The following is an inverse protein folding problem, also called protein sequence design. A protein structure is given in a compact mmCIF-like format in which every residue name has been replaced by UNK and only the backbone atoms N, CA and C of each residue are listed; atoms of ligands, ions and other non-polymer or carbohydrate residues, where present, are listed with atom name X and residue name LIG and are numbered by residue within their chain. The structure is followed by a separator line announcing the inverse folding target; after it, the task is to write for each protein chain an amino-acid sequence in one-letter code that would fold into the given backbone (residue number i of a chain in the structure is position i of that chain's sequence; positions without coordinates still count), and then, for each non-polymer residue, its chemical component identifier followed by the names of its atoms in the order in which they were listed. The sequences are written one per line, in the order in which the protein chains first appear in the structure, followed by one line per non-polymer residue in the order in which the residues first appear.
data_IF_944380844426
#
_entry.id   IF_944380844426
#
_cell.length_a   1.000
_cell.length_b   1.000
_cell.length_c   1.000
_cell.angle_alpha   90.00
_cell.angle_beta   90.00
_cell.angle_gamma   90.00
#
_symmetry.space_group_name_H-M   'P 1'
#
loop_
_entity.id
_entity.type
_entity.pdbx_description
1 polymer ?
#
# COMPACT_ATOMS: atom_id res chain seq x y z
N UNK A 1 19.87 -52.40 10.70
CA UNK A 1 18.62 -52.35 10.95
C UNK A 1 18.38 -51.06 11.46
N UNK A 2 18.07 -50.09 10.10
CA UNK A 2 18.30 -48.62 10.10
C UNK A 2 16.75 -48.16 10.92
N UNK A 3 16.53 -47.87 11.97
CA UNK A 3 15.46 -47.49 12.74
C UNK A 3 14.89 -45.76 11.84
N UNK A 4 13.73 -45.55 11.31
CA UNK A 4 13.44 -43.97 11.01
C UNK A 4 12.98 -43.49 12.20
N UNK A 5 13.95 -42.18 12.63
CA UNK A 5 13.75 -41.22 13.09
C UNK A 5 12.82 -40.14 12.29
N UNK A 6 11.42 -40.67 12.17
CA UNK A 6 10.69 -39.15 12.06
C UNK A 6 10.66 -38.80 13.71
N UNK A 7 10.91 -37.52 13.59
CA UNK A 7 10.19 -36.26 14.95
C UNK A 7 10.82 -35.20 14.52
N UNK A 8 9.80 -34.02 14.40
CA UNK A 8 9.59 -32.84 14.91
C UNK A 8 10.85 -31.86 14.58
N UNK A 9 10.80 -31.18 13.76
CA UNK A 9 11.46 -29.89 13.09
C UNK A 9 10.03 -29.08 13.32
N UNK A 10 10.57 -28.24 14.16
CA UNK A 10 9.64 -27.00 14.51
C UNK A 10 8.70 -26.67 13.53
N UNK A 11 7.68 -27.24 13.23
CA UNK A 11 6.32 -26.80 12.53
C UNK A 11 5.39 -26.12 13.48
N UNK A 12 5.99 -25.22 14.22
CA UNK A 12 4.69 -25.21 15.43
C UNK A 12 5.41 -23.38 15.95
N UNK A 13 4.54 -22.55 15.08
CA UNK A 13 4.08 -21.05 15.44
C UNK A 13 3.05 -20.66 14.72
N UNK A 14 3.02 -21.21 13.31
CA UNK A 14 1.78 -20.30 12.54
C UNK A 14 0.64 -21.80 12.17
N UNK A 15 0.11 -22.83 12.66
CA UNK A 15 -1.01 -23.37 12.68
C UNK A 15 -1.89 -23.09 13.80
N UNK A 16 -3.01 -22.16 13.31
CA UNK A 16 -4.60 -22.61 13.67
C UNK A 16 -5.22 -22.73 12.74
N UNK A 17 -5.59 -24.40 12.57
CA UNK A 17 -5.60 -24.55 11.31
C UNK A 17 -7.56 -24.81 11.17
N UNK A 18 -7.63 -24.66 9.87
CA UNK A 18 -8.91 -24.87 9.08
C UNK A 18 -9.34 -25.14 8.08
N UNK A 19 -8.46 -25.40 6.68
CA UNK A 19 -8.91 -25.26 5.37
C UNK A 19 -7.64 -25.82 4.87
N UNK A 20 -8.25 -26.64 3.82
CA UNK A 20 -7.75 -27.77 2.66
C UNK A 20 -7.03 -27.25 1.52
N UNK A 21 -6.07 -26.34 1.66
CA UNK A 21 -5.27 -25.64 0.25
C UNK A 21 -3.65 -24.95 1.09
N UNK A 22 -2.74 -25.91 0.66
CA UNK A 22 -1.29 -25.87 0.62
C UNK A 22 -0.93 -25.15 1.58
N UNK A 23 0.25 -25.59 2.19
CA UNK A 23 1.60 -25.06 2.94
C UNK A 23 2.52 -24.29 1.87
N UNK A 24 2.24 -23.09 1.92
CA UNK A 24 3.15 -22.09 1.50
C UNK A 24 4.09 -22.01 1.93
N UNK A 25 5.32 -21.78 1.02
CA UNK A 25 6.92 -21.49 1.73
C UNK A 25 6.88 -20.01 1.20
N UNK A 26 7.81 -19.56 2.74
CA UNK A 26 8.34 -18.47 2.15
C UNK A 26 7.10 -17.48 2.77
N UNK A 27 6.20 -17.74 3.98
CA UNK A 27 5.33 -17.03 4.71
C UNK A 27 6.26 -15.38 5.21
N UNK A 28 7.12 -15.33 5.43
CA UNK A 28 7.40 -14.08 6.13
C UNK A 28 6.84 -12.99 4.77
N UNK A 29 6.65 -13.59 3.06
CA UNK A 29 6.31 -12.57 2.03
C UNK A 29 4.90 -11.93 2.63
N UNK A 30 4.21 -12.38 3.57
CA UNK A 30 2.57 -12.13 4.06
C UNK A 30 2.52 -11.02 4.90
N UNK A 31 3.97 -11.15 5.92
CA UNK A 31 3.80 -9.48 6.77
C UNK A 31 3.80 -8.57 6.29
N UNK A 32 2.54 -8.09 7.15
CA UNK A 32 2.32 -6.21 6.48
C UNK A 32 3.25 -5.79 7.11
N UNK A 33 3.74 -4.38 6.32
CA UNK A 33 4.77 -3.78 6.49
C UNK A 33 4.34 -1.72 6.57
N UNK A 34 5.03 -1.37 7.01
CA UNK A 34 4.93 0.39 7.26
C UNK A 34 3.69 0.72 7.88
N UNK A 35 4.46 0.82 9.29
CA UNK A 35 3.12 1.67 10.48
C UNK A 35 1.88 2.33 10.25
N UNK A 36 1.79 3.36 8.75
CA UNK A 36 0.70 4.24 8.37
C UNK A 36 -0.05 2.59 8.01
N UNK A 37 0.23 2.20 7.25
CA UNK A 37 -0.47 0.85 6.62
C UNK A 37 -1.26 0.07 7.24
N UNK A 38 -0.20 -0.64 8.03
CA UNK A 38 -0.87 -1.40 9.44
C UNK A 38 -1.87 -1.29 10.56
N UNK A 39 -1.78 0.05 10.47
CA UNK A 39 -2.40 0.70 11.60
C UNK A 39 -3.65 1.46 10.83
N UNK A 40 -3.78 1.86 9.12
CA UNK A 40 -5.15 1.13 8.58
C UNK A 40 -5.54 0.06 8.20
N UNK A 41 -5.19 -0.84 9.22
CA UNK A 41 -5.46 -2.10 8.46
C UNK A 41 -5.24 -2.72 6.87
N UNK A 42 -4.16 -2.72 6.59
CA UNK A 42 -3.61 -2.74 5.68
C UNK A 42 -4.22 -2.02 4.40
N UNK A 43 -3.96 -0.68 4.36
CA UNK A 43 -5.31 0.15 3.69
C UNK A 43 -4.18 0.72 2.40
N UNK A 44 -2.59 0.22 2.89
CA UNK A 44 -1.90 0.71 2.14
C UNK A 44 -1.88 0.31 0.40
N UNK A 45 -2.72 -0.31 0.01
CA UNK A 45 -3.17 -1.05 -1.06
C UNK A 45 -3.61 0.01 -2.42
N UNK A 46 -3.95 1.93 -1.70
CA UNK A 46 -4.15 2.89 -2.16
C UNK A 46 -3.60 4.04 -2.09
N UNK A 47 -2.17 3.37 -1.09
CA UNK A 47 -1.54 4.93 -0.96
C UNK A 47 -0.58 5.07 -2.08
N UNK A 48 -0.55 6.78 -1.77
CA UNK A 48 0.14 7.47 -2.68
C UNK A 48 1.65 8.00 -2.47
N UNK A 49 1.95 6.82 -1.53
CA UNK A 49 3.68 6.88 -0.99
C UNK A 49 4.29 5.95 -1.49
N UNK A 50 5.95 6.06 -1.18
CA UNK A 50 6.69 4.78 -1.19
C UNK A 50 6.17 3.32 -0.32
N UNK A 51 5.78 3.53 0.70
CA UNK A 51 5.01 2.31 1.55
C UNK A 51 4.28 1.69 0.89
N UNK A 52 3.46 2.25 0.38
CA UNK A 52 1.93 1.55 -0.71
C UNK A 52 3.42 0.50 -1.69
N UNK A 53 4.40 0.99 -2.03
CA UNK A 53 5.11 -0.10 -3.18
C UNK A 53 4.86 -1.68 -2.34
N UNK A 54 4.44 -1.95 -1.14
CA UNK A 54 4.69 -3.11 -0.68
C UNK A 54 3.25 -4.17 -1.11
N UNK A 55 2.28 -3.24 -1.06
CA UNK A 55 0.76 -3.41 -1.28
C UNK A 55 0.62 -3.47 -2.91
N UNK A 56 0.68 -2.66 -3.44
CA UNK A 56 0.33 -2.69 -4.84
C UNK A 56 2.11 -1.50 -5.67
N UNK A 57 2.32 -2.57 -6.31
CA UNK A 57 3.31 -1.68 -7.32
C UNK A 57 2.81 -0.34 -8.21
N UNK A 58 1.30 -0.28 -8.37
CA UNK A 58 0.88 0.69 -9.21
C UNK A 58 0.88 1.71 -8.87
N UNK A 59 0.88 2.06 -7.39
CA UNK A 59 1.12 3.36 -7.08
C UNK A 59 2.54 4.18 -6.90
N UNK A 60 3.57 3.34 -7.79
CA UNK A 60 4.62 3.63 -7.99
C UNK A 60 4.31 4.94 -8.94
N UNK A 61 3.71 4.92 -9.49
CA UNK A 61 3.18 6.12 -11.16
C UNK A 61 2.80 7.42 -10.03
N UNK A 62 1.85 6.83 -9.18
CA UNK A 62 1.35 8.22 -8.02
C UNK A 62 2.82 8.94 -7.48
N UNK A 63 3.93 8.88 -7.53
CA UNK A 63 5.18 9.48 -7.06
C UNK A 63 5.36 10.86 -7.68
N UNK A 64 5.52 11.99 -6.68
CA UNK A 64 5.56 13.31 -7.46
C UNK A 64 6.82 13.66 -6.72
N UNK A 65 7.55 12.88 -6.31
CA UNK A 65 9.06 12.88 -5.65
C UNK A 65 9.92 11.25 -5.52
N UNK A 66 11.45 11.85 -5.33
CA UNK A 66 11.49 10.60 -4.89
C UNK A 66 11.39 10.18 -3.25
N UNK A 67 11.15 9.11 -3.05
CA UNK A 67 10.32 8.35 -1.87
C UNK A 67 11.44 7.21 -1.24
N UNK A 68 11.93 7.66 -0.38
CA UNK A 68 12.10 6.33 0.61
C UNK A 68 11.43 5.98 1.96
N UNK A 69 11.22 4.81 2.63
CA UNK A 69 11.03 4.42 3.72
C UNK A 69 11.53 2.96 4.12
N UNK A 70 11.45 3.00 5.12
CA UNK A 70 11.84 2.05 6.33
C UNK A 70 10.86 1.56 7.24
N UNK A 71 10.87 0.36 7.58
CA UNK A 71 10.07 -0.47 8.32
C UNK A 71 10.66 -1.09 9.60
N UNK A 72 10.72 -1.17 10.66
CA UNK A 72 11.06 -2.16 11.86
C UNK A 72 9.69 -3.23 12.58
N UNK A 73 9.32 -3.98 12.54
CA UNK A 73 8.76 -4.83 13.38
C UNK A 73 9.12 -5.86 14.01
N UNK A 74 8.64 -5.64 15.39
CA UNK A 74 9.14 -6.75 15.78
C UNK A 74 8.11 -7.34 16.84
N UNK A 75 8.10 -9.40 16.44
CA UNK A 75 7.45 -10.16 17.16
C UNK A 75 7.69 -10.15 18.24
N UNK A 76 6.64 -11.71 19.01
CA UNK A 76 6.81 -12.37 19.95
C UNK A 76 8.39 -13.62 19.33
N UNK A 77 9.09 -14.03 20.48
CA UNK A 77 10.02 -15.04 19.87
C UNK A 77 10.71 -14.13 19.47
N UNK A 78 11.50 -13.00 19.09
CA UNK A 78 12.53 -12.40 18.92
C UNK A 78 12.53 -12.20 17.45
N UNK A 79 11.52 -12.44 16.86
CA UNK A 79 11.26 -12.58 15.38
C UNK A 79 10.93 -11.16 14.63
N UNK A 80 11.42 -10.55 13.64
CA UNK A 80 12.08 -9.43 13.07
C UNK A 80 11.42 -9.65 11.27
N UNK A 81 11.42 -8.07 11.54
CA UNK A 81 10.45 -8.07 9.89
C UNK A 81 10.82 -6.36 9.67
N UNK A 82 12.46 -6.13 8.75
CA UNK A 82 12.74 -5.03 8.13
C UNK A 82 11.80 -4.97 7.04
N UNK A 83 11.78 -3.27 6.33
CA UNK A 83 11.28 -3.35 4.88
C UNK A 83 12.13 -2.21 4.46
N UNK A 84 12.50 -2.02 3.42
CA UNK A 84 13.23 -0.85 2.66
C UNK A 84 12.00 -0.62 1.14
N UNK A 85 12.11 0.97 1.19
CA UNK A 85 11.42 0.76 -0.18
C UNK A 85 11.67 1.79 -0.70
N UNK A 86 12.48 2.14 -2.10
CA UNK A 86 12.87 3.30 -2.69
C UNK A 86 11.91 3.36 -3.55
N UNK A 87 11.48 4.73 -4.50
CA UNK A 87 10.54 4.74 -5.48
C UNK A 87 11.63 6.26 -6.03
N UNK A 88 11.54 6.15 -7.52
CA UNK A 88 11.66 7.56 -8.22
C UNK A 88 10.85 7.83 -9.63
N UNK A 89 10.15 8.45 -9.63
CA UNK A 89 9.74 9.39 -10.33
C UNK A 89 10.07 9.34 -11.54
N UNK A 90 10.16 9.20 -12.97
CA UNK A 90 10.76 9.13 -14.18
C UNK A 90 10.40 10.01 -14.57
N UNK A 91 8.92 10.68 -14.94
CA UNK A 91 8.12 11.65 -15.60
C UNK A 91 7.03 11.82 -14.70
N UNK A 92 6.15 12.63 -15.71
CA UNK A 92 4.68 12.74 -14.98
C UNK A 92 4.05 11.83 -14.86
N UNK A 93 4.27 10.48 -16.12
CA UNK A 93 3.64 9.52 -16.09
C UNK A 93 4.46 8.20 -15.43
N UNK A 94 5.42 8.26 -14.72
CA UNK A 94 5.91 6.82 -15.15
C UNK A 94 7.25 6.69 -13.74
N UNK A 95 7.34 5.73 -13.28
CA UNK A 95 7.99 5.41 -12.18
C UNK A 95 9.17 4.29 -11.77
N UNK A 96 10.35 4.51 -11.23
CA UNK A 96 10.79 3.01 -11.16
C UNK A 96 11.05 2.47 -9.34
N UNK A 97 10.77 1.64 -9.12
CA UNK A 97 10.64 1.42 -7.58
C UNK A 97 11.76 -0.11 -7.01
N UNK A 98 12.23 -0.21 -6.20
CA UNK A 98 13.35 -1.19 -5.32
C UNK A 98 12.84 -1.44 -3.85
N UNK A 99 12.75 -2.45 -3.72
CA UNK A 99 12.55 -3.12 -2.02
C UNK A 99 13.29 -4.40 -1.77
N UNK A 100 13.73 -3.91 -0.39
CA UNK A 100 14.05 -5.21 0.46
C UNK A 100 13.50 -5.39 1.26
N UNK A 101 13.21 -6.70 1.38
CA UNK A 101 13.12 -7.43 2.58
C UNK A 101 13.59 -8.22 3.53
N UNK A 102 13.76 -8.08 5.01
CA UNK A 102 14.49 -8.74 5.83
C UNK A 102 13.66 -9.39 7.08
N UNK A 103 13.79 -10.75 7.53
CA UNK A 103 12.80 -11.48 7.96
C UNK A 103 14.33 -11.84 8.60
N UNK A 104 14.02 -12.09 9.96
CA UNK A 104 14.52 -13.16 10.92
C UNK A 104 13.71 -13.49 11.92
N UNK A 105 13.58 -15.13 12.31
CA UNK A 105 13.41 -15.50 13.62
C UNK A 105 14.41 -15.70 14.35
N UNK A 106 13.68 -15.81 15.73
CA UNK A 106 14.85 -15.73 16.86
C UNK A 106 15.59 -17.73 16.77
N UNK A 107 16.79 -17.42 17.13
CA UNK A 107 17.76 -18.76 17.08
C UNK A 107 17.34 -19.47 18.02
N UNK A 108 17.34 -20.86 17.67
CA UNK A 108 16.71 -22.25 18.43
C UNK A 108 18.27 -22.60 19.09
N UNK A 109 18.84 -23.21 20.37
CA UNK A 109 19.83 -23.99 20.12
C UNK A 109 19.69 -25.29 19.92
N UNK A 110 20.75 -25.77 19.31
CA UNK A 110 20.94 -27.07 18.88
C UNK A 110 21.25 -27.98 19.95
N UNK A 111 20.89 -29.37 20.29
CA UNK A 111 21.25 -30.42 21.09
C UNK A 111 21.51 -31.87 19.88
N UNK A 112 22.16 -32.62 20.56
CA UNK A 112 22.32 -33.80 19.98
C UNK A 112 21.27 -34.72 20.94
N UNK A 113 21.32 -35.66 20.22
CA UNK A 113 20.47 -36.93 20.47
C UNK A 113 21.22 -37.49 22.26
N UNK A 114 22.13 -37.23 22.85
CA UNK A 114 22.52 -37.21 24.51
C UNK A 114 22.18 -35.78 24.84
N UNK A 115 22.18 -34.84 24.25
CA UNK A 115 21.20 -33.37 25.03
C UNK A 115 23.11 -32.47 25.58
N UNK A 116 23.84 -32.77 24.56
CA UNK A 116 25.03 -31.99 24.59
C UNK A 116 24.41 -30.99 23.63
N UNK A 117 24.85 -29.43 23.83
CA UNK A 117 24.92 -28.53 22.59
C UNK A 117 25.46 -28.39 21.42
N UNK A 118 24.60 -28.41 20.48
CA UNK A 118 25.49 -28.18 19.13
C UNK A 118 25.34 -26.46 18.66
N UNK A 119 25.42 -26.84 17.14
CA UNK A 119 25.36 -25.50 16.45
C UNK A 119 23.58 -25.08 16.23
N UNK A 120 23.68 -23.61 16.79
CA UNK A 120 22.10 -22.97 16.95
C UNK A 120 21.76 -23.21 15.39
N UNK A 121 20.36 -23.25 15.50
CA UNK A 121 19.40 -22.88 14.07
C UNK A 121 18.91 -21.34 14.00
N UNK A 122 19.22 -20.81 13.06
CA UNK A 122 18.33 -19.64 12.72
C UNK A 122 18.05 -19.76 10.93
N UNK A 123 16.63 -19.08 11.20
CA UNK A 123 15.66 -18.28 9.81
C UNK A 123 15.68 -17.58 9.17
N UNK A 124 16.88 -16.94 8.33
CA UNK A 124 16.70 -15.70 7.71
C UNK A 124 16.01 -15.65 6.44
N UNK A 125 15.34 -14.93 5.84
CA UNK A 125 15.04 -15.05 4.40
C UNK A 125 15.14 -13.35 3.86
N UNK A 126 15.14 -12.98 2.68
CA UNK A 126 15.80 -11.93 2.00
C UNK A 126 14.76 -11.99 0.89
N UNK A 127 13.66 -10.72 0.20
CA UNK A 127 13.35 -10.54 -0.54
C UNK A 127 13.84 -9.42 -1.39
N UNK A 128 14.04 -9.35 -2.70
CA UNK A 128 14.33 -7.99 -3.09
C UNK A 128 13.36 -7.96 -4.42
N UNK A 129 13.02 -6.47 -4.69
CA UNK A 129 12.55 -6.35 -5.88
C UNK A 129 12.58 -5.11 -6.70
N UNK A 130 12.50 -5.14 -7.66
CA UNK A 130 12.51 -4.37 -8.93
C UNK A 130 11.13 -4.33 -9.82
N UNK A 131 11.02 -3.09 -9.52
CA UNK A 131 9.35 -2.39 -9.77
C UNK A 131 9.36 -1.20 -10.96
N UNK A 132 8.41 -1.17 -11.66
CA UNK A 132 8.40 -0.22 -12.82
C UNK A 132 6.51 -0.09 -12.81
N UNK A 133 6.04 1.20 -12.92
CA UNK A 133 4.83 1.85 -13.11
C UNK A 133 4.50 2.68 -14.04
N UNK A 134 3.34 3.03 -14.24
CA UNK A 134 3.09 3.98 -15.30
C UNK A 134 1.64 4.38 -15.32
N UNK A 135 1.42 5.61 -15.38
CA UNK A 135 -0.21 6.08 -15.73
C UNK A 135 -0.84 5.07 -17.23
N UNK A 136 -1.60 4.56 -17.42
CA UNK A 136 -1.94 3.89 -18.36
C UNK A 136 -3.78 4.84 -18.99
N UNK A 137 -3.97 5.52 -18.19
CA UNK A 137 -5.05 6.48 -18.42
C UNK A 137 -4.49 7.80 -17.49
N UNK A 138 -4.85 9.03 -18.34
CA UNK A 138 -4.30 10.22 -17.28
C UNK A 138 -2.74 10.63 -17.18
N UNK A 139 -2.62 11.37 -15.99
CA UNK A 139 -1.01 11.59 -15.35
C UNK A 139 -1.29 12.24 -14.18
N UNK A 140 -0.44 12.46 -13.61
CA UNK A 140 -0.33 13.20 -12.41
C UNK A 140 -1.24 14.10 -12.42
N UNK A 141 -1.55 14.98 -12.83
CA UNK A 141 -2.35 16.07 -12.99
C UNK A 141 -3.95 16.23 -13.30
N UNK A 142 -4.07 14.73 -13.93
CA UNK A 142 -5.81 14.75 -14.18
C UNK A 142 -6.74 14.35 -12.47
N UNK A 143 -7.86 14.99 -12.77
CA UNK A 143 -9.12 13.80 -11.43
C UNK A 143 -9.00 12.64 -11.90
N UNK A 144 -9.02 11.96 -12.72
CA UNK A 144 -9.18 10.79 -13.43
C UNK A 144 -8.26 10.19 -13.86
N UNK A 145 -7.23 9.19 -13.11
CA UNK A 145 -6.02 8.43 -13.04
C UNK A 145 -6.42 6.56 -13.18
N UNK A 146 -5.41 6.24 -13.73
CA UNK A 146 -5.22 5.08 -14.00
C UNK A 146 -3.83 4.41 -14.09
N UNK A 147 -3.27 3.70 -13.58
CA UNK A 147 -2.14 3.59 -13.18
C UNK A 147 -2.08 2.01 -13.44
N UNK A 148 -0.20 1.47 -13.78
CA UNK A 148 -0.32 0.35 -13.71
C UNK A 148 1.18 0.21 -13.22
N UNK A 149 1.50 -1.48 -12.35
CA UNK A 149 3.09 -1.73 -11.94
C UNK A 149 3.06 -3.29 -12.56
N UNK A 150 4.11 -3.50 -12.29
CA UNK A 150 5.00 -4.92 -12.30
C UNK A 150 5.88 -4.46 -12.02
N UNK A 151 6.40 -6.00 -11.31
CA UNK A 151 7.51 -6.12 -10.48
C UNK A 151 7.79 -7.55 -10.54
N UNK A 152 9.36 -7.97 -10.39
CA UNK A 152 10.54 -9.41 -10.23
C UNK A 152 10.34 -9.24 -9.10
N UNK A 153 10.60 -10.40 -8.21
CA UNK A 153 11.22 -10.48 -6.85
C UNK A 153 12.25 -11.57 -6.83
N UNK A 154 13.13 -11.51 -6.18
CA UNK A 154 14.16 -12.60 -6.36
C UNK A 154 14.30 -13.04 -4.66
N UNK A 155 13.72 -13.99 -4.11
CA UNK A 155 13.67 -14.72 -2.91
C UNK A 155 14.29 -15.62 -2.61
N UNK A 156 15.69 -15.50 -1.43
CA UNK A 156 16.50 -16.20 -0.47
C UNK A 156 15.93 -16.78 0.96
N UNK A 157 15.71 -17.73 1.14
CA UNK A 157 15.47 -18.44 2.41
C UNK A 157 16.10 -19.41 2.73
N UNK A 158 16.73 -19.22 3.90
CA UNK A 158 17.57 -20.32 4.60
C UNK A 158 16.70 -20.90 6.10
N UNK A 159 17.34 -21.74 6.17
CA UNK A 159 16.31 -22.76 7.48
C UNK A 159 17.65 -23.53 7.63
N UNK A 160 18.29 -23.12 8.95
CA UNK A 160 19.28 -24.02 9.19
C UNK A 160 20.48 -23.68 8.85
N UNK A 161 20.94 -25.34 7.95
CA UNK A 161 21.93 -25.48 7.40
C UNK A 161 21.44 -25.37 5.71
N UNK A 162 20.00 -25.18 5.42
CA UNK A 162 19.45 -25.42 4.25
C UNK A 162 19.33 -23.95 3.45
N UNK A 163 19.32 -23.38 2.23
CA UNK A 163 19.03 -22.29 1.51
C UNK A 163 18.14 -23.31 0.14
N UNK A 164 17.02 -22.29 -0.10
CA UNK A 164 16.27 -22.39 -1.45
C UNK A 164 16.29 -20.94 -1.75
N UNK A 165 15.87 -20.94 -3.07
CA UNK A 165 15.87 -19.00 -4.00
C UNK A 165 14.77 -19.38 -4.56
N UNK A 166 14.16 -18.75 -4.74
CA UNK A 166 12.70 -18.50 -5.61
C UNK A 166 13.04 -17.13 -6.53
N UNK A 167 12.31 -17.41 -7.34
CA UNK A 167 11.33 -15.29 -7.80
C UNK A 167 10.14 -15.70 -8.00
N UNK A 168 9.23 -14.46 -7.58
CA UNK A 168 8.44 -13.64 -7.67
C UNK A 168 7.49 -12.93 -8.62
N UNK A 169 6.37 -12.51 -9.42
CA UNK A 169 6.16 -11.57 -10.00
C UNK A 169 5.33 -10.86 -9.15
N UNK A 170 4.87 -9.32 -8.89
CA UNK A 170 3.81 -9.13 -8.83
C UNK A 170 3.23 -7.96 -9.71
N UNK A 171 1.85 -7.69 -9.85
CA UNK A 171 1.18 -6.61 -10.33
C UNK A 171 0.48 -5.53 -9.86
N UNK A 172 0.14 -4.60 -10.08
CA UNK A 172 -0.79 -3.79 -9.21
C UNK A 172 -1.80 -2.77 -10.40
N UNK A 173 -2.71 -2.39 -10.25
CA UNK A 173 -3.75 -1.42 -10.61
C UNK A 173 -4.02 0.36 -9.37
N UNK A 174 -4.04 1.14 -9.90
CA UNK A 174 -4.56 2.28 -8.92
C UNK A 174 -5.22 3.09 -9.33
N UNK A 175 -6.64 3.40 -9.59
CA UNK A 175 -7.65 4.27 -10.40
C UNK A 175 -8.22 4.52 -9.35
N UNK A 176 -7.92 6.57 -9.41
CA UNK A 176 -8.75 7.53 -8.68
C UNK A 176 -8.87 8.35 -9.75
N UNK A 177 -10.18 8.80 -8.94
CA UNK A 177 -11.37 9.75 -9.79
C UNK A 177 -11.53 10.66 -8.39
N UNK A 178 -12.48 11.21 -9.26
CA UNK A 178 -13.15 12.51 -7.97
C UNK A 178 -15.34 11.95 -7.93
N UNK A 179 -15.19 11.96 -6.35
CA UNK A 179 -16.36 12.15 -6.28
C UNK A 179 -17.09 13.11 -5.23
N UNK A 180 -17.94 14.03 -5.69
CA UNK A 180 -18.50 15.16 -4.98
C UNK A 180 -17.56 15.58 -4.60
N UNK A 181 -16.42 15.84 -5.70
CA UNK A 181 -15.42 16.68 -5.55
C UNK A 181 -13.96 16.62 -4.74
N UNK A 182 -14.28 15.42 -4.13
CA UNK A 182 -13.00 14.67 -3.36
C UNK A 182 -12.33 13.23 -3.88
N UNK A 183 -10.95 13.37 -4.04
CA UNK A 183 -10.83 11.94 -4.15
C UNK A 183 -10.89 10.54 -4.03
N UNK A 184 -11.43 10.02 -5.00
CA UNK A 184 -11.76 8.37 -4.31
C UNK A 184 -10.43 7.53 -5.20
N UNK A 185 -10.35 6.52 -4.61
CA UNK A 185 -9.14 5.75 -5.07
C UNK A 185 -9.81 3.84 -5.36
N UNK A 186 -9.77 3.37 -5.67
CA UNK A 186 -9.65 2.10 -6.05
C UNK A 186 -7.95 1.32 -6.27
N UNK A 187 -7.87 0.52 -5.57
CA UNK A 187 -6.65 -0.36 -5.50
C UNK A 187 -6.78 -1.92 -5.94
N UNK A 188 -6.20 -2.29 -7.01
CA UNK A 188 -6.21 -4.32 -7.62
C UNK A 188 -4.71 -4.74 -7.22
N UNK A 189 -4.07 -5.36 -6.50
CA UNK A 189 -3.16 -6.23 -6.76
C UNK A 189 -2.69 -7.57 -6.57
N UNK A 190 -2.15 -8.15 -7.13
CA UNK A 190 -1.45 -9.61 -7.35
C UNK A 190 0.07 -9.91 -6.67
N UNK A 191 0.69 -10.27 -5.75
CA UNK A 191 1.68 -9.88 -5.19
C UNK A 191 2.17 -11.91 -5.10
N UNK A 192 3.31 -12.31 -5.38
CA UNK A 192 4.02 -13.39 -5.01
C UNK A 192 4.02 -14.59 -6.21
N UNK A 193 3.49 -13.87 -7.13
CA UNK A 193 2.65 -15.15 -8.11
C UNK A 193 3.85 -16.02 -8.84
N UNK A 194 3.72 -17.26 -9.15
CA UNK A 194 4.35 -18.10 -9.73
C UNK A 194 5.33 -19.06 -9.26
N UNK A 195 6.40 -18.89 -8.31
CA UNK A 195 7.43 -19.08 -7.89
C UNK A 195 7.11 -20.00 -6.79
N UNK A 196 7.95 -21.29 -6.10
CA UNK A 196 8.09 -22.33 -5.06
C UNK A 196 9.78 -21.86 -4.58
N UNK A 197 9.75 -22.78 -3.46
CA UNK A 197 10.85 -22.74 -2.46
C UNK A 197 10.95 -23.74 -2.42
N UNK A 198 12.11 -24.45 -3.03
CA UNK A 198 12.40 -25.85 -2.60
C UNK A 198 13.73 -26.34 -1.74
N UNK A 199 13.36 -27.09 -0.75
CA UNK A 199 14.10 -27.65 0.62
C UNK A 199 14.47 -29.21 0.03
N UNK A 200 15.72 -29.62 -0.33
CA UNK A 200 15.67 -31.04 0.27
C UNK A 200 14.45 -32.12 -0.74
N UNK A 201 14.02 -31.43 -2.38
CA UNK A 201 12.91 -31.94 -3.34
C UNK A 201 11.58 -31.90 -2.75
N UNK A 202 11.09 -31.30 -1.75
CA UNK A 202 9.78 -30.78 -1.33
C UNK A 202 9.92 -29.10 -2.29
N UNK A 203 8.90 -29.31 -2.96
CA UNK A 203 8.87 -27.30 -3.57
C UNK A 203 7.45 -27.01 -2.47
N UNK A 204 7.52 -26.48 -1.88
CA UNK A 204 6.54 -25.58 -1.27
C UNK A 204 5.99 -24.04 -2.30
N UNK A 205 5.16 -24.13 -3.36
CA UNK A 205 4.56 -22.24 -3.64
C UNK A 205 4.97 -21.06 -2.98
N UNK A 206 5.48 -20.34 -3.54
CA UNK A 206 5.01 -18.57 -2.48
C UNK A 206 3.37 -18.67 -2.24
N UNK A 207 3.69 -17.92 -1.38
CA UNK A 207 1.91 -17.02 -0.51
C UNK A 207 1.34 -15.86 -2.21
N UNK A 208 1.16 -16.40 -2.66
CA UNK A 208 0.06 -15.50 -3.78
C UNK A 208 -0.69 -14.57 -3.19
N UNK A 209 -0.47 -13.09 -2.97
CA UNK A 209 -1.69 -12.60 -2.29
C UNK A 209 -2.31 -11.79 -2.82
N UNK A 210 -3.49 -12.19 -3.21
CA UNK A 210 -4.58 -10.82 -3.68
C UNK A 210 -5.08 -10.00 -3.07
N UNK A 211 -5.15 -8.42 -3.32
CA UNK A 211 -5.65 -7.31 -2.17
C UNK A 211 -6.43 -6.60 -3.04
N UNK A 212 -7.29 -5.92 -2.83
CA UNK A 212 -8.19 -4.93 -3.40
C UNK A 212 -8.58 -3.70 -2.36
N UNK A 213 -8.86 -2.66 -2.43
CA UNK A 213 -9.15 -1.30 -1.63
C UNK A 213 -9.89 -0.46 -2.25
N UNK A 214 -10.48 0.26 -1.41
CA UNK A 214 -11.16 1.53 -1.40
C UNK A 214 -10.47 2.52 -0.87
N UNK A 215 -10.09 3.96 -1.08
CA UNK A 215 -9.59 5.17 -0.39
C UNK A 215 -10.78 6.06 -0.79
N UNK A 216 -11.24 7.22 0.43
CA UNK A 216 -11.70 8.20 0.02
C UNK A 216 -11.05 9.54 1.06
N UNK A 217 -10.82 10.61 0.39
CA UNK A 217 -10.44 11.65 1.23
C UNK A 217 -11.71 13.08 1.31
N UNK A 218 -11.84 12.93 2.52
CA UNK A 218 -12.23 14.23 3.27
C UNK A 218 -11.98 14.96 4.10
N UNK A 219 -12.70 16.07 4.51
CA UNK A 219 -11.92 16.76 5.28
C UNK A 219 -13.05 17.03 6.44
N UNK A 220 -12.17 17.40 7.63
CA UNK A 220 -13.11 16.77 9.23
C UNK A 220 -12.56 18.06 10.11
N UNK A 221 -13.54 19.29 10.63
CA UNK A 221 -12.59 20.43 11.47
C UNK A 221 -11.37 21.30 10.33
N UNK A 222 -11.98 21.13 9.40
CA UNK A 222 -10.68 21.65 8.46
C UNK A 222 -9.05 21.11 8.33
N UNK A 223 -9.51 19.48 8.56
CA UNK A 223 -8.19 18.96 8.63
C UNK A 223 -8.36 17.46 7.38
N UNK A 224 -7.65 17.13 6.98
CA UNK A 224 -8.01 15.93 5.76
C UNK A 224 -8.16 14.95 7.07
N UNK A 225 -9.20 14.01 6.17
CA UNK A 225 -9.47 12.61 6.78
C UNK A 225 -9.07 11.72 5.13
N UNK A 226 -8.27 10.42 5.45
CA UNK A 226 -7.76 9.33 4.85
C UNK A 226 -9.13 8.12 4.95
N UNK A 227 -10.16 7.62 4.74
CA UNK A 227 -10.69 6.36 4.57
C UNK A 227 -10.67 5.14 3.93
N UNK A 228 -9.94 4.08 4.49
CA UNK A 228 -10.28 2.86 3.92
C UNK A 228 -10.85 1.68 3.70
N UNK A 229 -11.29 1.13 2.88
CA UNK A 229 -11.96 -0.43 2.74
C UNK A 229 -10.25 -1.50 2.10
N UNK A 230 -10.39 -2.30 2.68
CA UNK A 230 -9.26 -3.46 2.21
C UNK A 230 -9.78 -4.34 2.52
N UNK A 231 -9.18 -5.47 1.80
CA UNK A 231 -9.59 -6.90 1.40
C UNK A 231 -8.23 -8.00 1.06
N UNK A 232 -8.01 -8.51 1.38
CA UNK A 232 -6.46 -8.83 1.63
C UNK A 232 -6.80 -10.97 1.46
N UNK A 233 -6.54 -11.31 0.39
CA UNK A 233 -6.51 -12.60 0.36
C UNK A 233 -4.43 -13.34 0.12
N UNK A 234 -4.26 -13.34 1.06
CA UNK A 234 -3.20 -14.43 1.09
C UNK A 234 -3.43 -15.68 0.90
N UNK A 235 -2.25 -16.47 -0.47
CA UNK A 235 -2.34 -17.78 -0.75
C UNK A 235 -2.21 -18.59 0.82
N UNK A 236 -2.85 -20.13 1.04
CA UNK A 236 -2.85 -20.25 2.09
C UNK A 236 -3.72 -20.10 3.41
N UNK A 237 -4.06 -18.77 3.11
CA UNK A 237 -4.96 -18.29 4.56
C UNK A 237 -5.97 -18.18 3.84
N UNK A 238 -7.06 -17.78 5.17
CA UNK A 238 -8.74 -16.89 4.96
C UNK A 238 -8.40 -15.72 4.74
N UNK A 239 -8.95 -15.13 3.02
CA UNK A 239 -9.18 -13.56 2.94
C UNK A 239 -9.68 -12.96 4.22
N UNK A 240 -9.77 -11.28 4.72
CA UNK A 240 -10.33 -10.70 5.26
C UNK A 240 -10.10 -9.35 4.83
N UNK A 241 -11.41 -8.95 5.15
CA UNK A 241 -11.44 -7.28 4.92
C UNK A 241 -10.93 -6.43 6.40
N UNK A 242 -10.42 -5.09 5.89
CA UNK A 242 -9.58 -4.24 7.17
C UNK A 242 -10.62 -2.94 6.40
N UNK A 243 -11.02 -2.04 7.82
CA UNK A 243 -11.21 -0.73 7.91
C UNK A 243 -10.77 0.31 8.06
N UNK A 244 -9.78 1.09 7.81
CA UNK A 244 -9.10 2.30 8.58
C UNK A 244 -9.39 3.90 8.27
N UNK A 245 -9.11 4.39 9.30
CA UNK A 245 -9.56 6.06 9.08
C UNK A 245 -8.24 6.42 9.72
N UNK A 246 -7.55 7.54 8.67
CA UNK A 246 -6.37 8.89 9.26
C UNK A 246 -6.92 10.18 9.55
N UNK A 247 -6.79 10.60 10.94
CA UNK A 247 -7.29 11.93 10.74
C UNK A 247 -5.75 12.78 10.68
N UNK A 248 -5.06 13.69 10.11
CA UNK A 248 -4.35 14.08 9.86
C UNK A 248 -4.27 15.50 10.53
N UNK A 249 -4.20 15.91 11.09
CA UNK A 249 -4.09 17.29 12.17
C UNK A 249 -2.73 18.27 11.83
N UNK A 250 -3.48 19.09 11.23
CA UNK A 250 -2.40 20.36 10.83
C UNK A 250 -1.63 19.88 10.09
N UNK A 251 -1.45 18.51 8.93
CA UNK A 251 -0.41 18.05 8.37
C UNK A 251 0.98 18.33 9.45
N UNK A 252 1.04 17.89 10.47
CA UNK A 252 1.95 17.49 11.44
C UNK A 252 1.86 15.68 12.41
N UNK A 253 0.85 16.21 12.86
CA UNK A 253 0.04 14.82 13.64
C UNK A 253 -0.88 14.07 12.84
N UNK A 254 -0.82 12.52 12.46
CA UNK A 254 -1.29 11.58 11.86
C UNK A 254 -2.37 11.07 13.45
N UNK A 255 -3.76 10.48 13.21
CA UNK A 255 -3.87 9.78 14.59
C UNK A 255 -4.75 8.47 13.59
N UNK A 256 -4.47 7.57 13.70
CA UNK A 256 -4.93 6.22 12.92
C UNK A 256 -5.48 5.24 13.57
N UNK A 257 -6.70 4.84 13.28
CA UNK A 257 -7.29 3.72 13.81
C UNK A 257 -8.25 2.43 12.63
N UNK A 258 -7.67 1.60 12.78
CA UNK A 258 -8.15 -0.02 12.03
C UNK A 258 -8.64 -0.63 12.79
N UNK A 259 -9.77 -1.34 12.14
CA UNK A 259 -10.23 -2.81 12.48
C UNK A 259 -10.05 -3.44 11.22
N UNK A 260 -9.43 -5.21 11.43
CA UNK A 260 -9.11 -5.84 10.67
C UNK A 260 -10.25 -7.14 10.97
N UNK A 261 -11.37 -7.44 9.80
CA UNK A 261 -12.47 -8.55 10.37
C UNK A 261 -11.68 -9.40 10.03
N UNK A 262 -10.98 -10.41 10.87
CA UNK A 262 -10.20 -12.06 10.31
C UNK A 262 -11.05 -12.67 11.37
N UNK A 263 -10.24 -14.15 10.87
CA UNK A 263 -11.08 -15.23 11.74
C UNK A 263 -9.55 -15.16 13.03
N UNK A 264 -10.00 -15.29 14.43
CA UNK A 264 -9.32 -14.53 15.39
C UNK A 264 -8.03 -16.18 15.36
N UNK A 265 -8.50 -17.27 15.06
CA UNK A 265 -7.66 -18.20 14.44
C UNK A 265 -6.26 -18.31 13.74
N UNK A 266 -6.40 -17.18 13.22
CA UNK A 266 -5.54 -16.07 11.95
C UNK A 266 -4.91 -15.40 12.28
N UNK A 267 -4.60 -14.71 13.64
CA UNK A 267 -4.12 -13.69 14.67
C UNK A 267 -4.37 -12.85 13.76
N UNK A 268 -5.16 -12.15 12.74
CA UNK A 268 -5.00 -11.11 11.86
C UNK A 268 -6.54 -10.18 12.64
N UNK A 269 -7.15 -10.63 13.24
CA UNK A 269 -8.61 -9.50 13.77
C UNK A 269 -8.00 -8.82 14.80
N UNK A 270 -8.87 -7.85 15.18
CA UNK A 270 -8.32 -6.59 15.88
C UNK A 270 -8.25 -5.38 15.30
N UNK A 271 -8.41 -4.44 16.65
CA UNK A 271 -8.39 -2.98 16.27
C UNK A 271 -6.49 -3.23 16.41
N UNK A 272 -6.28 -2.05 15.24
CA UNK A 272 -4.98 -1.51 15.11
C UNK A 272 -5.07 -0.20 15.24
N UNK A 273 -4.06 0.60 15.94
CA UNK A 273 -3.67 2.23 16.27
C UNK A 273 -2.95 3.07 15.44
N UNK A 274 -2.37 3.77 15.12
CA UNK A 274 -1.36 4.16 14.62
C UNK A 274 -1.26 6.18 15.29
N UNK A 275 0.17 6.58 15.53
CA UNK A 275 0.70 7.44 15.08
C UNK A 275 1.32 7.98 14.19
N UNK A 276 1.46 9.15 13.72
CA UNK A 276 2.10 9.53 12.67
C UNK A 276 2.61 11.29 12.79
N UNK A 277 4.19 11.23 13.07
CA UNK A 277 4.51 12.72 12.99
C UNK A 277 5.22 12.85 11.94
N UNK A 278 4.80 14.19 11.09
CA UNK A 278 5.96 14.78 10.11
C UNK A 278 6.25 16.08 10.87
N UNK A 279 7.81 16.00 10.64
CA UNK A 279 8.56 17.07 11.04
C UNK A 279 9.56 17.40 9.99
N UNK A 280 10.14 18.39 9.36
CA UNK A 280 11.12 18.67 8.71
C UNK A 280 10.91 17.78 6.79
N UNK A 281 9.98 17.55 6.67
CA UNK A 281 9.58 16.41 5.06
C UNK A 281 9.96 14.63 6.01
N UNK A 282 9.95 14.44 7.05
CA UNK A 282 10.66 13.06 7.34
C UNK A 282 8.96 13.18 8.01
N UNK A 283 8.37 11.83 7.56
CA UNK A 283 7.34 11.02 8.31
C UNK A 283 7.80 9.60 9.38
N UNK A 284 7.70 10.11 10.79
CA UNK A 284 8.29 9.24 11.91
C UNK A 284 6.50 8.22 12.30
N UNK A 285 6.01 6.89 11.93
CA UNK A 285 5.16 6.57 11.92
C UNK A 285 5.37 5.31 13.20
N UNK A 286 4.23 5.22 13.94
CA UNK A 286 4.29 4.18 15.13
C UNK A 286 3.26 3.14 14.59
N UNK A 287 2.71 1.94 15.27
CA UNK A 287 1.56 1.28 14.98
C UNK A 287 1.58 0.42 15.95
N UNK A 288 0.35 -0.18 16.75
CA UNK A 288 0.47 -0.99 18.07
C UNK A 288 -0.93 -2.03 17.13
N UNK A 289 -0.65 -3.61 16.85
CA UNK A 289 -1.24 -4.83 16.80
C UNK A 289 -1.53 -5.42 17.28
N UNK A 290 -2.51 -5.56 18.37
CA UNK A 290 -2.49 -6.50 19.40
C UNK A 290 -3.08 -7.33 18.47
N UNK A 291 -2.26 -9.08 19.01
CA UNK A 291 -2.49 -9.99 18.99
C UNK A 291 -3.45 -10.96 19.76
N UNK A 292 -4.86 -11.51 20.22
CA UNK A 292 -4.98 -12.38 20.86
C UNK A 292 -4.75 -12.99 21.84
N UNK A 293 -3.11 -14.00 21.05
CA UNK A 293 -3.26 -14.94 22.10
C UNK A 293 -1.22 -14.79 21.81
N UNK A 294 -0.67 -13.93 20.81
CA UNK A 294 0.65 -13.82 20.88
C UNK A 294 1.42 -12.20 21.27
N UNK A 295 0.15 -11.56 22.30
CA UNK A 295 0.95 -10.77 22.95
C UNK A 295 0.73 -9.23 21.80
N UNK A 296 1.36 -7.93 21.99
CA UNK A 296 1.01 -6.54 21.09
C UNK A 296 1.94 -6.79 20.38
N UNK A 297 2.47 -6.46 19.19
CA UNK A 297 2.88 -6.79 18.13
C UNK A 297 3.24 -4.77 17.57
N UNK A 298 4.23 -3.83 17.90
CA UNK A 298 4.96 -2.86 17.89
C UNK A 298 5.76 -2.90 16.00
N UNK A 299 5.21 -1.58 15.49
CA UNK A 299 5.79 -1.35 14.46
C UNK A 299 6.27 0.43 14.17
N UNK A 300 7.76 0.62 13.39
CA UNK A 300 8.19 1.57 13.21
C UNK A 300 8.63 2.06 12.46
N UNK A 301 8.15 2.75 11.41
CA UNK A 301 8.25 3.26 10.15
C UNK A 301 8.77 4.75 10.38
N UNK A 302 9.77 5.17 8.92
CA UNK A 302 10.03 6.27 8.49
C UNK A 302 9.92 6.65 7.18
N UNK A 303 9.45 7.42 6.81
CA UNK A 303 9.63 7.82 5.50
C UNK A 303 10.10 8.99 5.19
N UNK A 304 10.59 9.63 4.21
CA UNK A 304 11.08 10.97 3.83
C UNK A 304 10.71 10.79 2.14
N UNK A 305 10.23 11.99 1.87
CA UNK A 305 10.20 12.59 0.19
C UNK A 305 11.24 13.51 -0.21
N UNK A 306 12.18 13.62 -1.08
CA UNK A 306 13.28 14.45 -1.24
C UNK A 306 13.49 14.74 -2.66
N UNK A 307 14.22 15.47 -3.36
CA UNK A 307 15.14 15.71 -4.93
C UNK A 307 13.66 16.78 -5.07
N UNK A 308 13.57 17.35 -6.33
CA UNK A 308 13.08 18.52 -6.99
C UNK A 308 11.51 17.66 -7.23
N UNK A 309 10.39 18.46 -6.89
CA UNK A 309 9.03 17.53 -6.85
C UNK A 309 8.89 18.18 -8.76
N UNK A 310 8.72 16.45 -9.02
CA UNK A 310 8.62 16.54 -10.93
C UNK A 310 7.77 17.81 -11.14
N UNK A 311 8.31 18.79 -11.43
CA UNK A 311 7.72 20.24 -12.02
C UNK A 311 6.68 19.71 -12.73
N UNK A 312 5.12 19.84 -12.72
CA UNK A 312 3.93 20.32 -13.35
C UNK A 312 4.39 20.72 -14.71
N UNK A 313 4.00 19.66 -15.45
CA UNK A 313 4.77 19.82 -17.27
C UNK A 313 3.00 20.93 -17.15
N UNK A 314 3.46 22.29 -17.11
CA UNK A 314 2.29 22.86 -17.28
C UNK A 314 1.55 22.06 -18.23
N UNK A 315 0.30 22.34 -18.48
CA UNK A 315 -1.01 21.17 -19.04
C UNK A 315 -0.38 22.24 -20.56
N UNK A 316 -0.67 21.71 -21.43
CA UNK A 316 -1.21 21.86 -22.44
C UNK A 316 -2.49 22.45 -22.23
N UNK A 317 -2.72 24.05 -22.62
CA UNK A 317 -3.71 24.89 -21.42
C UNK A 317 -4.98 23.81 -21.84
N UNK A 318 -5.87 23.39 -20.56
CA UNK A 318 -7.00 22.80 -20.95
C UNK A 318 -8.10 23.87 -21.77
N UNK A 319 -8.35 23.15 -23.17
CA UNK A 319 -9.03 24.31 -23.89
C UNK A 319 -10.13 24.55 -23.39
N UNK A 320 -9.92 25.79 -23.89
CA UNK A 320 -11.29 27.02 -23.59
C UNK A 320 -12.84 26.02 -23.62
N UNK A 321 -13.12 25.53 -25.23
CA UNK A 321 -13.90 24.56 -25.03
C UNK A 321 -14.32 23.35 -24.23
N UNK A 322 -13.35 22.84 -23.24
CA UNK A 322 -13.33 21.80 -22.15
C UNK A 322 -13.91 22.73 -21.01
N UNK A 323 -13.01 23.59 -20.32
CA UNK A 323 -13.60 24.62 -19.56
C UNK A 323 -15.54 25.09 -19.42
N UNK A 324 -15.64 25.28 -21.32
CA UNK A 324 -16.91 25.67 -21.37
C UNK A 324 -18.05 24.74 -21.35
N UNK A 325 -17.67 23.62 -21.77
CA UNK A 325 -18.59 22.32 -21.42
C UNK A 325 -18.92 22.30 -20.08
N UNK A 326 -17.93 22.46 -19.43
CA UNK A 326 -18.08 21.50 -17.88
C UNK A 326 -18.99 22.78 -17.18
N UNK A 327 -18.35 24.68 -17.76
CA UNK A 327 -19.51 25.68 -16.80
C UNK A 327 -21.19 24.72 -17.61
N UNK A 328 -21.08 25.01 -18.75
CA UNK A 328 -22.60 24.61 -19.05
C UNK A 328 -23.10 23.58 -18.41
N UNK A 329 -22.34 22.64 -17.82
CA UNK A 329 -22.63 21.07 -17.11
C UNK A 329 -23.57 21.95 -16.29
N UNK A 330 -22.88 22.40 -15.19
CA UNK A 330 -22.71 23.23 -13.79
C UNK A 330 -24.01 23.95 -14.38
N UNK A 331 -23.80 24.82 -14.82
CA UNK A 331 -25.42 25.56 -15.41
C UNK A 331 -27.04 25.37 -15.47
N UNK A 332 -26.78 23.84 -16.11
CA UNK A 332 -28.05 23.14 -16.34
C UNK A 332 -28.26 22.19 -15.23
N UNK A 333 -27.49 21.97 -14.39
CA UNK A 333 -27.24 21.29 -13.21
C UNK A 333 -27.91 22.33 -12.12
N UNK A 334 -28.44 23.62 -12.32
CA UNK A 334 -29.00 24.95 -11.82
C UNK A 334 -27.43 25.46 -10.60
N UNK A 335 -26.88 24.63 -10.96
CA UNK A 335 -25.56 25.09 -9.49
C UNK A 335 -24.72 26.63 -10.58
N UNK A 336 -25.73 27.73 -10.49
CA UNK A 336 -25.40 28.67 -11.57
C UNK A 336 -24.27 29.36 -10.58
N UNK A 337 -24.06 29.66 -9.35
CA UNK A 337 -22.84 30.06 -9.15
C UNK A 337 -21.45 29.74 -9.12
N UNK A 338 -21.43 28.25 -9.48
CA UNK A 338 -19.98 27.76 -9.66
C UNK A 338 -19.89 27.49 -11.50
N UNK A 339 -20.97 27.51 -11.46
CA UNK A 339 -21.43 27.91 -13.41
C UNK A 339 -20.42 29.65 -13.89
N UNK A 340 -21.05 30.36 -12.97
CA UNK A 340 -20.05 31.90 -13.41
C UNK A 340 -18.61 32.07 -13.28
N UNK A 341 -18.00 30.46 -11.64
CA UNK A 341 -16.59 30.98 -11.81
C UNK A 341 -15.83 29.94 -12.84
N UNK A 342 -16.78 29.04 -13.59
CA UNK A 342 -16.04 28.16 -14.66
C UNK A 342 -16.06 29.13 -15.69
N UNK A 343 -17.45 29.54 -16.50
CA UNK A 343 -17.21 30.67 -17.45
C UNK A 343 -16.45 32.02 -17.57
N UNK A 344 -15.78 32.21 -16.02
CA UNK A 344 -15.35 33.24 -16.10
C UNK A 344 -13.27 33.03 -16.26
N UNK A 345 -12.98 31.71 -16.07
CA UNK A 345 -11.86 30.96 -16.34
C UNK A 345 -12.03 30.96 -17.75
N UNK A 346 -13.08 30.46 -18.78
CA UNK A 346 -13.10 30.61 -19.75
C UNK A 346 -12.90 31.65 -20.46
N UNK A 347 -13.58 32.93 -20.09
CA UNK A 347 -13.33 34.88 -20.55
C UNK A 347 -11.75 34.80 -20.20
N UNK A 348 -11.35 34.34 -19.51
CA UNK A 348 -9.53 34.52 -18.87
C UNK A 348 -8.66 33.93 -20.30
N UNK A 349 -9.19 32.82 -20.40
CA UNK A 349 -8.62 31.91 -21.72
C UNK A 349 -8.65 32.45 -23.13
N UNK A 350 -10.24 32.53 -23.07
CA UNK A 350 -10.90 33.12 -24.44
C UNK A 350 -11.67 34.27 -24.11
N UNK A 351 -11.10 35.44 -23.90
CA UNK A 351 -11.99 36.71 -23.82
C UNK A 351 -12.89 36.91 -25.08
N UNK A 352 -12.52 36.67 -26.25
CA UNK A 352 -13.37 36.60 -27.59
C UNK A 352 -14.73 35.80 -27.49
N UNK A 353 -14.70 34.84 -26.35
CA UNK A 353 -16.06 33.04 -26.27
C UNK A 353 -17.58 34.31 -25.67
N UNK A 354 -18.23 34.56 -27.06
CA UNK A 354 -19.46 35.61 -26.63
C UNK A 354 -20.36 34.30 -25.98
N UNK A 355 -20.05 33.37 -26.23
CA UNK A 355 -20.98 32.38 -25.56
C UNK A 355 -20.94 32.46 -23.84
N UNK A 356 -19.60 31.94 -23.32
CA UNK A 356 -19.26 31.88 -21.88
C UNK A 356 -19.98 33.36 -21.89
N UNK A 357 -20.00 34.24 -22.35
CA UNK A 357 -19.88 35.49 -21.76
C UNK A 357 -21.90 35.96 -21.50
N UNK A 358 -21.96 35.22 -22.71
CA UNK A 358 -23.58 34.97 -22.41
C UNK A 358 -24.28 33.84 -21.44
N UNK A 359 -23.54 33.02 -21.04
CA UNK A 359 -24.24 31.80 -20.05
C UNK A 359 -23.74 32.84 -18.47
N UNK A 360 -22.73 33.35 -18.72
CA UNK A 360 -22.31 34.18 -17.27
C UNK A 360 -23.23 34.77 -17.14
N UNK A 361 -23.69 36.10 -17.83
CA UNK A 361 -25.13 36.53 -17.00
C UNK A 361 -26.69 35.81 -17.32
N UNK A 362 -26.55 35.03 -17.95
CA UNK A 362 -27.88 33.88 -17.61
C UNK A 362 -28.01 33.58 -16.16
N UNK A 363 -26.44 33.17 -15.79
CA UNK A 363 -26.41 32.69 -14.78
C UNK A 363 -26.60 33.68 -13.58
N UNK A 364 -25.82 35.09 -13.69
CA UNK A 364 -25.66 36.21 -12.80
C UNK A 364 -27.55 36.15 -12.73
N UNK A 365 -28.09 36.18 -13.43
CA UNK A 365 -29.64 36.60 -13.67
C UNK A 365 -30.52 35.58 -13.08
N UNK A 366 -30.28 34.10 -12.82
CA UNK A 366 -30.90 33.20 -11.92
C UNK A 366 -30.58 33.16 -10.73
N UNK A 367 -29.44 33.57 -10.01
CA UNK A 367 -28.78 33.83 -8.78
C UNK A 367 -29.85 34.91 -8.02
N UNK A 368 -29.92 36.28 -9.06
CA UNK A 368 -30.84 37.45 -8.45
C UNK A 368 -32.03 37.17 -8.42
N UNK A 369 -32.72 36.06 -9.21
CA UNK A 369 -34.66 35.49 -8.77
C UNK A 369 -34.00 35.02 -7.25
#
# INVERSE_FOLDING_TARGET
MVIKVKKIIVWLVLIGGGGLWASSGGNFLTFPTGARSLSLAEGGIISSDVEGLYYNCGVLASLTQMGFSFSHESHFLDITNDYFAFGAPIDDRRALGVNLGIFRAGSVSGYDSSGNPTKDYEEKDLAFGLYYSQYLLGGSQQPLRLSAGVGIKIINSVLGEDSASSFGIDGGFLYSFLVADRPLSLGLSVSNAGGSLSYYQEAAALPMTIRAGVGYNFDLLGNPVNASLSYNLPGGLSGYPGVGLEYILKEILSIRLGYVVGDEKVGVSGIKFGLGIKILGINFDYANSPHPVLGDNHLFSMGINFGPQMAISAQAPVSAETIFNRALKLYNDGRYAESIIEFNKVLELDPTNNQALDYMKKASEKIKK
#
